data_IF_918788386935
#
_entry.id   IF_918788386935
#
_cell.length_a   1.000
_cell.length_b   1.000
_cell.length_c   1.000
_cell.angle_alpha   90.00
_cell.angle_beta   90.00
_cell.angle_gamma   90.00
#
_symmetry.space_group_name_H-M   'P 1'
#
loop_
_entity.id
_entity.type
_entity.pdbx_description
1 polymer ?
#
# COMPACT_ATOMS: atom_id res chain seq x y z
N UNK A 1 -2.02 -16.80 17.70
CA UNK A 1 -1.31 -16.42 19.16
C UNK A 1 -1.16 -15.18 18.35
N UNK A 2 -1.66 -13.42 18.94
CA UNK A 2 -0.90 -12.20 18.82
C UNK A 2 -0.48 -12.71 19.63
N UNK A 3 1.03 -11.81 18.72
CA UNK A 3 2.34 -10.77 19.50
C UNK A 3 1.56 -9.38 19.24
N UNK A 4 1.41 -8.72 20.33
CA UNK A 4 1.65 -7.11 19.69
C UNK A 4 2.45 -7.22 19.78
N UNK A 5 2.92 -6.10 18.55
CA UNK A 5 3.68 -5.22 18.40
C UNK A 5 3.79 -3.82 18.91
N UNK A 6 4.10 -4.18 20.37
CA UNK A 6 4.44 -3.10 21.09
C UNK A 6 6.26 -2.97 20.64
N UNK A 7 6.74 -2.34 19.61
CA UNK A 7 7.90 -1.75 19.68
C UNK A 7 7.71 -0.13 19.70
N UNK A 8 7.03 0.44 20.52
CA UNK A 8 7.28 1.92 20.60
C UNK A 8 8.60 2.23 20.27
N UNK A 9 9.38 2.80 18.95
CA UNK A 9 10.14 3.26 18.72
C UNK A 9 9.83 4.45 17.60
N UNK A 10 9.76 5.68 18.55
CA UNK A 10 9.72 6.86 17.77
C UNK A 10 10.52 7.03 16.74
N UNK A 11 10.14 5.99 15.56
CA UNK A 11 10.69 6.64 14.24
C UNK A 11 10.72 8.34 14.47
N UNK A 12 11.26 8.99 13.72
CA UNK A 12 11.71 10.59 13.05
C UNK A 12 10.36 10.81 12.91
N UNK A 13 9.40 11.89 12.74
CA UNK A 13 8.80 12.47 11.82
C UNK A 13 9.58 12.22 10.27
N UNK A 14 8.40 11.73 9.17
CA UNK A 14 9.04 12.27 7.60
C UNK A 14 9.38 13.30 6.80
N UNK A 15 8.56 14.43 7.94
CA UNK A 15 8.88 16.15 7.55
C UNK A 15 9.89 16.30 7.81
N UNK A 16 10.34 15.79 8.90
CA UNK A 16 12.09 16.38 9.07
C UNK A 16 13.10 15.87 8.20
N UNK A 17 13.08 15.02 7.18
CA UNK A 17 14.08 14.49 6.94
C UNK A 17 14.66 15.76 5.16
N UNK A 18 15.73 15.75 4.43
CA UNK A 18 15.60 16.04 3.66
C UNK A 18 14.77 15.56 2.71
N UNK A 19 14.67 16.69 1.99
CA UNK A 19 12.90 16.64 0.43
C UNK A 19 13.62 15.28 -0.33
N UNK A 20 14.95 14.85 -0.34
CA UNK A 20 15.25 14.18 -1.48
C UNK A 20 14.61 12.50 -0.81
N UNK A 21 15.03 12.49 0.37
CA UNK A 21 14.41 11.30 1.53
C UNK A 21 13.26 10.92 1.58
N UNK A 22 12.66 12.29 1.92
CA UNK A 22 10.99 12.13 1.54
C UNK A 22 10.53 11.68 0.72
N UNK A 23 11.03 12.34 -0.50
CA UNK A 23 10.57 11.62 -1.73
C UNK A 23 10.92 9.76 -2.46
N UNK A 24 11.96 10.16 -1.51
CA UNK A 24 12.38 8.79 -1.83
C UNK A 24 11.65 7.51 -1.26
N UNK A 25 11.25 7.87 -0.20
CA UNK A 25 10.72 7.10 0.72
C UNK A 25 9.07 7.03 0.15
N UNK A 26 8.89 7.89 -0.33
CA UNK A 26 7.31 8.42 -1.15
C UNK A 26 7.34 7.22 -2.29
N UNK A 27 8.47 7.35 -2.67
CA UNK A 27 8.34 6.24 -4.21
C UNK A 27 8.48 4.96 -3.93
N UNK A 28 9.38 4.62 -3.13
CA UNK A 28 9.45 3.12 -2.19
C UNK A 28 7.97 2.54 -1.74
N UNK A 29 7.19 3.63 -0.78
CA UNK A 29 6.15 3.05 -0.60
C UNK A 29 4.91 2.82 -1.43
N UNK A 30 5.15 3.50 -2.97
CA UNK A 30 4.19 2.97 -3.90
C UNK A 30 4.55 1.76 -4.59
N UNK A 31 6.11 1.39 -4.78
CA UNK A 31 7.18 -0.21 -5.32
C UNK A 31 6.29 -1.11 -3.76
N UNK A 32 5.96 -1.04 -2.80
CA UNK A 32 5.15 -1.99 -1.89
C UNK A 32 5.93 -3.13 -1.90
N UNK A 33 7.08 -3.71 -2.28
CA UNK A 33 7.34 -4.81 -2.66
C UNK A 33 9.13 -4.77 -2.41
N UNK A 34 9.49 -6.13 -2.12
CA UNK A 34 11.12 -6.06 -1.54
C UNK A 34 11.64 -5.63 -3.11
N UNK A 35 12.88 -4.52 -2.92
CA UNK A 35 13.17 -3.73 -4.33
C UNK A 35 14.91 -3.24 -3.55
N UNK A 36 15.63 -3.62 -4.72
CA UNK A 36 17.17 -3.08 -4.89
C UNK A 36 17.40 -1.83 -5.12
N UNK A 37 18.46 -1.27 -4.57
CA UNK A 37 18.98 -0.11 -4.53
C UNK A 37 19.13 0.02 -5.94
N UNK A 38 19.99 -1.03 -7.24
CA UNK A 38 20.04 -0.95 -8.37
C UNK A 38 18.86 -0.74 -9.15
N UNK A 39 17.72 -1.16 -9.22
CA UNK A 39 16.54 -0.61 -9.15
C UNK A 39 15.90 0.66 -9.44
N UNK A 40 16.44 1.35 -7.79
CA UNK A 40 15.66 2.64 -7.41
C UNK A 40 16.41 3.66 -8.42
N UNK A 41 17.44 2.91 -8.71
CA UNK A 41 18.73 4.17 -9.53
C UNK A 41 18.01 3.71 -10.71
N UNK A 42 17.62 2.85 -11.11
CA UNK A 42 17.47 2.85 -12.66
C UNK A 42 16.15 3.40 -13.00
N UNK A 43 15.16 3.51 -12.17
CA UNK A 43 13.86 4.16 -12.25
C UNK A 43 13.86 5.76 -11.89
N UNK A 44 14.77 6.22 -11.33
CA UNK A 44 15.39 7.53 -10.94
C UNK A 44 15.80 8.16 -12.17
N UNK A 45 17.39 7.15 -12.92
CA UNK A 45 18.00 7.85 -14.03
C UNK A 45 16.70 7.18 -15.01
N UNK A 46 16.79 9.26 -15.88
CA UNK A 46 16.41 8.96 -16.67
C UNK A 46 14.73 9.06 -16.94
N UNK A 47 13.97 9.46 -15.43
CA UNK A 47 12.97 9.68 -15.52
C UNK A 47 12.53 11.41 -15.12
N UNK A 48 11.24 11.71 -16.13
CA UNK A 48 11.17 13.07 -16.34
C UNK A 48 10.12 13.55 -14.88
N UNK A 49 9.81 12.77 -14.05
CA UNK A 49 9.48 13.19 -12.63
C UNK A 49 10.58 14.04 -12.41
N UNK A 50 9.90 15.35 -11.53
CA UNK A 50 10.78 16.24 -10.90
C UNK A 50 11.19 15.91 -9.46
N UNK A 51 12.16 15.56 -9.74
CA UNK A 51 13.34 14.72 -8.20
C UNK A 51 13.88 16.16 -7.16
N UNK A 52 12.91 16.41 -6.44
CA UNK A 52 13.35 17.69 -5.26
C UNK A 52 15.38 17.36 -4.92
N UNK A 53 15.66 18.56 -5.38
CA UNK A 53 17.37 18.48 -5.10
C UNK A 53 18.17 18.23 -5.91
N UNK A 54 17.74 17.38 -6.57
CA UNK A 54 18.64 16.27 -7.36
C UNK A 54 18.85 17.10 -8.68
N UNK A 55 20.25 17.23 -9.27
CA UNK A 55 20.36 17.64 -10.69
C UNK A 55 21.62 16.51 -10.96
N UNK A 56 22.14 15.72 -10.21
CA UNK A 56 22.27 14.14 -11.09
C UNK A 56 22.58 13.55 -9.97
N UNK A 57 21.62 12.30 -9.00
CA UNK A 57 21.98 11.27 -8.49
C UNK A 57 22.92 10.18 -8.24
N UNK A 58 23.97 10.33 -8.01
CA UNK A 58 24.94 9.36 -7.85
C UNK A 58 24.71 7.98 -7.40
N UNK A 59 25.27 6.67 -7.82
CA UNK A 59 24.84 5.57 -7.27
C UNK A 59 25.12 5.60 -6.07
N UNK A 60 26.31 6.39 -5.55
CA UNK A 60 26.92 5.60 -3.94
C UNK A 60 25.90 6.98 -3.24
N UNK A 61 25.83 7.97 -3.68
CA UNK A 61 24.82 8.57 -2.65
C UNK A 61 23.31 8.16 -2.70
N UNK A 62 22.82 7.75 -3.42
CA UNK A 62 21.69 6.83 -3.17
C UNK A 62 21.97 5.10 -2.05
N UNK A 63 22.87 4.64 -2.60
CA UNK A 63 23.28 3.53 -1.29
C UNK A 63 23.38 4.10 -0.15
N UNK A 64 24.01 5.39 0.10
CA UNK A 64 24.07 6.32 1.46
C UNK A 64 22.77 6.67 1.72
N UNK A 65 22.10 7.05 1.02
CA UNK A 65 20.69 7.83 1.33
C UNK A 65 20.07 6.38 2.18
N UNK A 66 19.96 4.98 1.42
CA UNK A 66 18.84 4.14 1.72
C UNK A 66 19.80 3.25 3.15
N UNK A 67 20.83 3.67 2.75
CA UNK A 67 21.99 2.80 4.75
C UNK A 67 21.59 3.72 5.31
N UNK A 68 21.01 4.55 5.29
CA UNK A 68 20.42 6.34 6.70
C UNK A 68 18.71 5.84 6.83
N UNK A 69 18.22 5.31 5.80
CA UNK A 69 17.25 5.53 5.88
C UNK A 69 16.41 4.14 6.90
N UNK A 70 17.70 2.94 6.44
CA UNK A 70 17.82 1.31 7.08
C UNK A 70 17.90 1.56 8.46
N UNK A 71 19.09 2.55 9.15
CA UNK A 71 19.65 2.86 10.11
C UNK A 71 18.35 3.65 11.12
N UNK A 72 17.87 4.29 10.97
CA UNK A 72 16.39 5.17 11.22
C UNK A 72 15.14 4.21 10.97
N UNK A 73 15.28 3.00 10.47
CA UNK A 73 14.29 1.97 10.38
C UNK A 73 12.88 2.64 9.59
N UNK A 74 13.12 3.45 9.13
CA UNK A 74 12.31 4.26 7.70
C UNK A 74 12.02 2.84 6.96
N UNK A 75 13.13 2.20 6.56
CA UNK A 75 12.86 0.84 5.73
C UNK A 75 13.52 -0.48 6.21
N UNK A 76 12.92 -1.88 5.66
CA UNK A 76 13.33 -3.24 6.20
C UNK A 76 15.13 -3.42 5.32
N UNK A 77 15.83 -4.44 6.01
CA UNK A 77 16.26 -5.22 4.66
C UNK A 77 16.36 -4.87 3.68
N UNK A 78 15.03 -5.41 3.43
CA UNK A 78 14.50 -5.25 1.76
C UNK A 78 14.06 -4.32 1.17
N UNK A 79 14.63 -3.13 2.02
CA UNK A 79 13.87 -2.12 1.51
C UNK A 79 12.32 -1.66 1.06
N UNK A 80 11.69 -1.74 2.16
CA UNK A 80 10.43 -1.70 2.26
C UNK A 80 10.04 -0.88 3.48
N UNK A 81 9.21 0.18 3.22
CA UNK A 81 8.58 1.07 4.64
C UNK A 81 7.66 -0.06 5.30
N UNK A 82 7.99 0.32 6.63
CA UNK A 82 6.55 -0.67 7.16
C UNK A 82 5.42 -0.04 6.85
N UNK A 83 4.41 -1.43 6.87
CA UNK A 83 3.14 -1.01 6.26
C UNK A 83 2.47 -0.08 6.28
N UNK A 84 1.99 0.47 7.83
CA UNK A 84 1.63 1.61 7.93
C UNK A 84 2.39 3.01 7.61
N UNK A 85 3.92 3.13 7.48
CA UNK A 85 4.37 3.96 6.89
C UNK A 85 4.13 4.07 5.31
N UNK A 86 3.94 2.99 5.11
CA UNK A 86 3.72 2.86 3.27
C UNK A 86 2.86 3.31 3.05
N UNK A 87 1.48 2.91 3.81
CA UNK A 87 0.27 4.03 3.31
C UNK A 87 -0.24 5.23 3.84
N UNK A 88 0.62 5.97 5.02
CA UNK A 88 0.79 6.82 5.27
C UNK A 88 1.65 7.75 3.58
N UNK A 89 2.58 7.12 3.55
CA UNK A 89 3.36 7.97 2.50
C UNK A 89 2.72 7.94 0.91
N UNK A 90 1.95 6.98 0.78
CA UNK A 90 1.13 6.79 -0.38
C UNK A 90 0.59 7.53 -0.46
N UNK A 91 -0.70 7.99 0.83
CA UNK A 91 -1.58 8.70 0.49
C UNK A 91 -1.11 9.75 0.20
N UNK A 92 0.17 10.67 1.18
CA UNK A 92 0.27 11.75 1.38
C UNK A 92 0.64 11.79 -0.47
N UNK A 93 1.62 10.90 -1.27
CA UNK A 93 1.58 10.80 -2.98
C UNK A 93 0.41 11.22 -3.65
N UNK A 94 -0.66 10.56 -2.90
CA UNK A 94 -2.10 11.40 -3.93
C UNK A 94 -2.25 12.53 -3.47
N UNK A 95 -2.64 12.84 -2.20
CA UNK A 95 -2.97 14.65 -2.08
C UNK A 95 -2.28 15.18 -2.88
N UNK A 96 -0.56 15.27 -2.92
CA UNK A 96 0.48 15.71 -3.43
C UNK A 96 0.47 15.61 -5.01
N UNK A 97 0.01 15.12 -5.87
CA UNK A 97 -0.75 14.55 -7.15
C UNK A 97 0.35 14.11 -8.08
N UNK A 98 1.75 13.31 -7.16
CA UNK A 98 2.77 12.37 -7.69
C UNK A 98 2.28 11.15 -7.98
N UNK A 99 1.25 10.69 -7.38
CA UNK A 99 0.91 9.31 -6.83
C UNK A 99 0.42 8.52 -8.47
N UNK A 100 0.27 9.33 -9.48
CA UNK A 100 -0.02 8.59 -11.07
C UNK A 100 1.01 7.91 -11.77
N UNK A 101 1.99 9.35 -11.84
CA UNK A 101 3.07 9.30 -12.71
C UNK A 101 4.09 8.67 -11.74
N UNK A 102 4.37 8.36 -10.42
CA UNK A 102 5.35 7.16 -9.86
C UNK A 102 5.03 5.80 -9.98
N UNK A 103 3.44 5.43 -10.10
CA UNK A 103 2.83 4.35 -10.61
C UNK A 103 3.00 4.02 -11.86
N UNK A 104 2.91 4.53 -12.67
CA UNK A 104 3.10 4.41 -14.24
C UNK A 104 4.55 3.81 -14.07
N UNK A 105 5.15 4.70 -13.53
CA UNK A 105 7.16 4.64 -13.69
C UNK A 105 7.21 3.47 -13.51
N UNK A 106 6.32 3.05 -12.06
CA UNK A 106 6.74 1.85 -11.74
C UNK A 106 6.12 0.43 -12.30
N UNK A 107 5.29 0.90 -12.94
CA UNK A 107 4.75 -0.26 -13.80
C UNK A 107 5.15 -0.37 -15.18
N UNK A 108 5.59 0.41 -15.69
CA UNK A 108 6.77 0.54 -16.44
C UNK A 108 7.94 -0.16 -16.66
N UNK A 109 8.46 0.18 -15.51
CA UNK A 109 9.83 -0.39 -15.28
C UNK A 109 9.56 -1.86 -14.29
N UNK A 110 8.93 -2.28 -14.02
CA UNK A 110 8.39 -3.10 -13.30
C UNK A 110 6.84 -4.05 -13.10
N UNK A 111 6.97 -4.53 -14.76
CA UNK A 111 5.00 -4.61 -14.60
C UNK A 111 5.29 -6.00 -14.22
N UNK A 112 4.01 -6.49 -13.81
CA UNK A 112 3.11 -7.56 -13.16
C UNK A 112 3.25 -8.09 -14.38
N UNK A 113 3.74 -9.73 -14.26
CA UNK A 113 3.45 -10.88 -15.40
C UNK A 113 2.40 -11.62 -14.83
N UNK A 114 1.19 -11.97 -14.88
CA UNK A 114 0.28 -13.27 -13.99
C UNK A 114 0.93 -14.64 -14.91
N UNK A 115 1.58 -14.70 -15.76
CA UNK A 115 2.75 -15.55 -16.32
C UNK A 115 3.72 -16.35 -16.26
N UNK A 116 4.68 -15.63 -16.01
CA UNK A 116 6.33 -15.10 -15.99
C UNK A 116 7.24 -15.02 -15.18
N UNK A 117 7.85 -15.50 -14.22
CA UNK A 117 8.50 -15.40 -12.88
C UNK A 117 8.46 -15.95 -11.77
N UNK A 118 9.36 -15.85 -10.75
CA UNK A 118 9.55 -16.10 -9.57
C UNK A 118 7.78 -16.43 -8.95
N UNK A 119 7.44 -17.47 -8.39
CA UNK A 119 6.14 -17.33 -7.52
C UNK A 119 5.90 -15.95 -6.89
N UNK A 120 6.61 -15.95 -5.87
CA UNK A 120 7.14 -14.57 -4.56
C UNK A 120 6.98 -13.44 -5.22
N UNK A 121 7.83 -13.08 -6.26
CA UNK A 121 7.54 -11.79 -6.99
C UNK A 121 6.42 -11.18 -7.54
N UNK A 122 5.82 -12.91 -8.48
CA UNK A 122 4.23 -12.40 -9.04
C UNK A 122 3.59 -12.22 -7.85
N UNK A 123 3.56 -12.52 -6.87
CA UNK A 123 2.63 -12.42 -5.95
C UNK A 123 3.01 -11.23 -5.05
N UNK A 124 4.05 -10.89 -5.07
CA UNK A 124 4.58 -9.52 -4.49
C UNK A 124 3.96 -8.19 -5.07
N UNK A 125 3.64 -8.14 -6.20
CA UNK A 125 3.63 -7.72 -7.53
C UNK A 125 1.93 -7.35 -7.88
N UNK A 126 1.16 -8.47 -8.11
CA UNK A 126 -0.22 -8.51 -7.61
C UNK A 126 -0.53 -7.86 -6.72
N UNK A 127 0.12 -7.81 -5.05
CA UNK A 127 -0.35 -7.23 -4.30
C UNK A 127 0.26 -5.82 -4.10
N UNK A 128 1.05 -5.42 -5.04
CA UNK A 128 1.16 -4.18 -5.20
C UNK A 128 0.39 -3.45 -6.51
N UNK A 129 -0.18 -4.53 -7.40
CA UNK A 129 -0.81 -3.91 -8.33
C UNK A 129 -2.67 -3.62 -7.60
N UNK A 130 -3.34 -4.47 -6.62
CA UNK A 130 -3.86 -4.66 -6.18
C UNK A 130 -4.16 -2.81 -5.51
N UNK A 131 -3.15 -3.07 -4.38
CA UNK A 131 -2.79 -1.39 -4.29
C UNK A 131 -2.73 -0.28 -4.85
N UNK A 132 -2.57 -0.63 -5.88
CA UNK A 132 -2.36 0.89 -7.47
C UNK A 132 -3.65 1.06 -7.85
N UNK A 133 -4.75 -0.15 -7.96
CA UNK A 133 -5.60 0.16 -8.07
C UNK A 133 -6.80 0.63 -7.28
N UNK A 134 -6.59 0.33 -6.14
CA UNK A 134 -7.50 0.99 -4.98
C UNK A 134 -7.23 2.40 -5.34
N UNK A 135 -5.79 2.83 -5.57
CA UNK A 135 -5.44 4.43 -5.59
C UNK A 135 -5.43 4.99 -6.61
N UNK A 136 -5.72 4.82 -7.14
CA UNK A 136 -5.93 5.06 -9.07
C UNK A 136 -7.66 4.96 -9.21
N UNK A 137 -8.38 4.06 -8.53
CA UNK A 137 -9.64 4.03 -8.90
C UNK A 137 -10.20 3.09 -10.19
N UNK A 138 -9.33 2.11 -10.25
CA UNK A 138 -9.04 0.64 -11.51
C UNK A 138 -9.63 -0.10 -10.89
N UNK A 139 -11.12 -0.68 -11.02
CA UNK A 139 -11.19 -1.85 -10.46
C UNK A 139 -10.92 -2.93 -11.41
N UNK A 140 -10.22 -2.74 -12.89
CA UNK A 140 -9.94 -3.73 -13.42
C UNK A 140 -8.93 -4.41 -13.09
N UNK A 141 -7.52 -3.58 -12.42
CA UNK A 141 -6.34 -4.03 -11.78
C UNK A 141 -6.77 -4.58 -10.64
N UNK A 142 -7.86 -4.25 -10.05
CA UNK A 142 -8.27 -4.80 -8.32
C UNK A 142 -8.65 -6.23 -8.89
N UNK A 143 -9.69 -6.26 -10.04
CA UNK A 143 -10.25 -7.55 -9.78
C UNK A 143 -9.24 -8.66 -10.33
N UNK A 144 -8.05 -8.74 -10.94
CA UNK A 144 -7.08 -9.01 -11.79
C UNK A 144 -6.32 -9.83 -10.49
N UNK A 145 -6.01 -8.87 -9.61
CA UNK A 145 -5.29 -9.01 -8.32
C UNK A 145 -5.56 -10.07 -6.91
N UNK A 146 -6.74 -9.47 -7.12
CA UNK A 146 -7.26 -10.27 -6.20
C UNK A 146 -7.18 -12.03 -6.99
N UNK A 147 -7.77 -12.25 -8.09
CA UNK A 147 -8.44 -13.01 -8.84
C UNK A 147 -6.74 -14.28 -8.54
N UNK A 148 -6.28 -13.43 -8.89
CA UNK A 148 -4.78 -14.23 -8.94
C UNK A 148 -4.10 -14.48 -7.73
N UNK A 149 -4.27 -13.48 -6.48
CA UNK A 149 -3.94 -13.52 -5.36
C UNK A 149 -4.90 -14.71 -4.52
N UNK A 150 -5.98 -15.12 -4.82
CA UNK A 150 -6.54 -16.26 -4.09
C UNK A 150 -6.18 -17.44 -4.53
N UNK A 151 -5.61 -17.23 -5.56
CA UNK A 151 -5.10 -18.62 -6.59
C UNK A 151 -3.71 -19.29 -5.98
N UNK A 152 -3.18 -18.25 -5.88
CA UNK A 152 -1.41 -18.38 -5.58
C UNK A 152 -0.89 -17.45 -4.11
N UNK A 153 -1.78 -16.87 -3.83
CA UNK A 153 -1.00 -15.79 -2.83
C UNK A 153 -0.98 -16.89 -1.07
N UNK A 154 -1.29 -17.91 -1.25
CA UNK A 154 -1.40 -18.74 0.27
C UNK A 154 0.09 -18.90 0.51
N UNK A 155 0.60 -19.43 -0.20
CA UNK A 155 1.87 -19.91 -0.11
C UNK A 155 2.97 -19.14 -0.52
N UNK A 156 2.97 -18.31 -0.88
CA UNK A 156 3.51 -17.12 -1.09
C UNK A 156 3.96 -15.66 -0.35
N UNK A 157 2.87 -15.29 0.08
CA UNK A 157 2.63 -14.22 1.02
C UNK A 157 2.22 -14.47 2.11
N UNK A 158 1.05 -15.47 2.36
CA UNK A 158 -0.09 -15.98 3.55
C UNK A 158 -1.31 -15.69 2.88
N UNK A 159 -2.35 -16.13 4.04
CA UNK A 159 -3.44 -16.29 3.98
C UNK A 159 -4.43 -15.18 3.70
N UNK A 160 -3.69 -13.96 4.74
CA UNK A 160 -4.60 -12.79 4.83
C UNK A 160 -5.08 -12.48 3.38
N UNK A 161 -6.39 -11.88 3.05
CA UNK A 161 -6.74 -11.04 1.70
C UNK A 161 -5.80 -9.85 1.76
N UNK A 162 -5.46 -9.29 0.41
CA UNK A 162 -4.79 -7.90 -0.11
C UNK A 162 -5.59 -7.05 0.86
N UNK A 163 -7.51 -6.74 0.99
CA UNK A 163 -8.06 -5.66 2.05
C UNK A 163 -7.81 -5.99 2.87
N UNK A 164 -7.50 -7.08 3.58
CA UNK A 164 -6.85 -7.16 5.01
C UNK A 164 -5.78 -6.46 5.33
N UNK A 165 -4.74 -7.53 4.53
CA UNK A 165 -3.06 -6.87 4.43
C UNK A 165 -2.92 -4.82 4.85
N UNK A 166 -3.85 -4.62 3.43
CA UNK A 166 -3.59 -2.81 3.12
C UNK A 166 -4.54 -2.11 4.28
N UNK A 167 -5.93 -2.46 4.05
CA UNK A 167 -6.61 -1.91 4.48
C UNK A 167 -7.07 -1.69 6.43
N UNK A 168 -7.43 -2.98 6.49
CA UNK A 168 -7.85 -3.25 7.88
C UNK A 168 -6.58 -3.08 8.78
N UNK A 169 -4.85 -3.42 8.24
CA UNK A 169 -4.26 -3.36 9.24
C UNK A 169 -3.64 -1.85 9.42
N UNK A 170 -4.31 -0.77 8.28
CA UNK A 170 -3.82 0.43 8.67
C UNK A 170 -4.74 1.45 8.29
N UNK A 171 -6.01 0.88 8.95
CA UNK A 171 -7.30 1.36 8.58
C UNK A 171 -7.22 2.74 8.92
N UNK A 172 -7.91 3.88 8.10
CA UNK A 172 -7.77 5.04 8.43
C UNK A 172 -9.74 5.65 8.00
N UNK A 173 -10.29 5.90 8.55
CA UNK A 173 -11.98 6.49 8.49
C UNK A 173 -11.86 7.23 7.68
N UNK A 174 -10.93 8.39 7.55
CA UNK A 174 -11.39 9.62 6.45
C UNK A 174 -10.96 9.07 5.78
N UNK A 175 -9.85 9.00 5.20
CA UNK A 175 -9.30 8.19 4.14
C UNK A 175 -10.27 7.24 3.56
N UNK A 176 -10.75 6.02 4.38
CA UNK A 176 -11.46 5.34 3.96
C UNK A 176 -13.31 5.66 3.18
N UNK A 177 -13.29 6.50 3.84
CA UNK A 177 -14.71 7.01 3.57
C UNK A 177 -15.27 7.97 2.75
N UNK A 178 -13.47 8.30 1.78
CA UNK A 178 -13.35 9.18 0.94
C UNK A 178 -13.52 8.26 -0.90
N UNK A 179 -13.41 7.47 -0.48
CA UNK A 179 -13.32 6.11 -1.15
C UNK A 179 -14.81 5.83 -2.17
N UNK A 180 -14.80 5.57 -3.54
CA UNK A 180 -16.14 5.84 -3.85
C UNK A 180 -16.75 4.18 -3.32
N UNK A 181 -18.40 4.40 -3.19
CA UNK A 181 -18.57 3.38 -2.26
C UNK A 181 -18.59 1.65 -2.69
N UNK A 182 -18.61 1.77 -4.09
CA UNK A 182 -18.13 0.44 -4.64
C UNK A 182 -16.84 -0.05 -3.99
N UNK A 183 -15.81 0.61 -4.00
CA UNK A 183 -14.42 0.12 -3.30
C UNK A 183 -14.55 0.06 -1.84
N UNK A 184 -15.36 1.01 -1.37
CA UNK A 184 -15.68 0.67 0.26
C UNK A 184 -16.40 -0.45 0.28
N UNK A 185 -17.52 -0.67 -0.04
CA UNK A 185 -18.12 -1.92 -0.08
C UNK A 185 -17.59 -3.56 -0.37
N UNK A 186 -16.79 -3.59 -1.89
CA UNK A 186 -16.09 -4.50 -1.75
C UNK A 186 -14.65 -4.68 -0.98
N UNK A 187 -14.19 -3.91 -0.47
CA UNK A 187 -13.16 -4.31 0.71
C UNK A 187 -13.40 -4.38 1.74
N UNK A 188 -14.88 -3.91 2.49
CA UNK A 188 -15.62 -4.20 3.61
C UNK A 188 -15.90 -5.86 3.73
N UNK A 189 -16.30 -5.97 2.11
CA UNK A 189 -16.84 -7.31 2.39
C UNK A 189 -15.63 -8.53 1.98
N UNK A 190 -14.63 -7.96 1.57
CA UNK A 190 -13.36 -8.98 1.85
C UNK A 190 -12.93 -9.04 3.30
N UNK A 191 -13.06 -7.96 4.25
CA UNK A 191 -12.56 -7.95 5.18
C UNK A 191 -13.43 -8.53 6.55
N UNK A 192 -14.71 -8.18 6.14
CA UNK A 192 -16.01 -9.45 7.27
C UNK A 192 -15.50 -10.54 6.74
N UNK A 193 -15.54 -11.38 5.37
CA UNK A 193 -15.60 -12.66 5.01
C UNK A 193 -14.35 -12.93 6.26
N UNK A 194 -13.38 -12.43 5.89
CA UNK A 194 -11.91 -13.19 6.40
C UNK A 194 -11.89 -12.88 7.72
N UNK A 195 -12.97 -12.23 8.72
CA UNK A 195 -13.03 -11.96 10.18
C UNK A 195 -13.34 -13.06 10.38
N UNK A 196 -14.79 -13.56 9.87
CA UNK A 196 -15.77 -14.55 9.81
C UNK A 196 -14.82 -15.61 9.97
N UNK A 197 -14.50 -16.10 9.12
CA UNK A 197 -13.56 -17.21 8.86
C UNK A 197 -12.53 -17.16 9.58
N UNK A 198 -11.49 -16.59 10.04
CA UNK A 198 -10.72 -16.38 11.20
C UNK A 198 -11.16 -16.14 12.10
N UNK A 199 -12.21 -16.05 12.86
CA UNK A 199 -12.89 -15.69 14.22
C UNK A 199 -11.94 -14.58 14.87
N UNK A 200 -11.55 -13.18 13.98
CA UNK A 200 -11.11 -12.45 14.62
C UNK A 200 -11.56 -11.21 14.22
N UNK A 201 -10.83 -9.97 14.81
CA UNK A 201 -11.80 -8.88 15.12
C UNK A 201 -10.89 -7.43 14.62
N UNK A 202 -11.38 -6.46 13.75
CA UNK A 202 -11.02 -5.40 12.83
C UNK A 202 -11.61 -3.90 14.16
N UNK A 203 -11.18 -3.80 15.22
CA UNK A 203 -11.96 -2.73 16.30
C UNK A 203 -12.16 -1.50 14.94
N UNK A 204 -11.13 -0.70 14.71
CA UNK A 204 -11.08 0.11 14.03
C UNK A 204 -12.16 0.52 12.41
N UNK A 205 -12.24 -0.86 11.85
CA UNK A 205 -13.10 -1.34 10.87
C UNK A 205 -14.57 -1.14 11.33
N UNK A 206 -15.01 -1.90 12.69
CA UNK A 206 -16.30 -2.35 13.11
C UNK A 206 -17.05 -0.58 13.79
N UNK A 207 -16.08 0.02 14.56
CA UNK A 207 -16.24 1.81 14.88
C UNK A 207 -16.53 2.43 13.73
N UNK A 208 -15.82 1.99 12.34
CA UNK A 208 -16.09 2.94 11.23
C UNK A 208 -17.60 2.25 10.69
N UNK A 209 -17.92 0.58 10.91
CA UNK A 209 -19.45 0.68 9.99
C UNK A 209 -20.35 1.06 11.32
N UNK A 210 -20.28 1.04 12.44
CA UNK A 210 -21.39 1.86 13.54
C UNK A 210 -21.45 3.08 13.58
N UNK A 211 -20.30 3.71 12.88
CA UNK A 211 -20.70 5.61 13.05
C UNK A 211 -21.47 5.47 11.81
N UNK A 212 -23.03 6.00 11.87
CA UNK A 212 -24.06 6.05 10.78
C UNK A 212 -23.50 7.41 9.98
N UNK A 213 -22.73 8.12 10.73
CA UNK A 213 -23.07 9.87 10.55
C UNK A 213 -21.68 9.92 9.68
N UNK A 214 -20.96 9.00 9.56
CA UNK A 214 -19.33 9.17 9.10
C UNK A 214 -19.29 8.36 7.88
N UNK A 215 -20.82 7.75 7.39
CA UNK A 215 -20.67 6.84 5.90
C UNK A 215 -20.94 8.11 4.87
N UNK A 216 -20.31 8.44 4.02
CA UNK A 216 -20.76 9.36 2.85
C UNK A 216 -21.45 8.79 1.62
N UNK A 217 -21.92 7.47 2.06
CA UNK A 217 -22.98 6.21 0.82
C UNK A 217 -24.18 7.25 1.09
N UNK A 218 -25.06 7.47 0.22
CA UNK A 218 -26.31 7.85 -0.28
C UNK A 218 -27.18 6.91 0.47
N UNK A 219 -28.53 6.65 0.53
CA UNK A 219 -29.32 5.61 1.22
C UNK A 219 -29.22 4.53 0.27
N UNK A 220 -29.21 4.46 -1.01
CA UNK A 220 -29.94 3.30 -1.50
C UNK A 220 -28.09 2.44 -2.23
N UNK A 221 -26.52 3.21 -1.50
CA UNK A 221 -25.63 2.88 -1.47
C UNK A 221 -25.19 2.04 0.01
N UNK A 222 -26.14 2.46 1.26
CA UNK A 222 -26.06 1.91 2.39
C UNK A 222 -26.65 0.15 2.15
N UNK A 223 -27.38 0.03 1.51
CA UNK A 223 -28.35 -1.15 1.34
C UNK A 223 -27.35 -2.17 1.71
N UNK A 224 -26.48 -2.37 1.03
CA UNK A 224 -25.64 -3.34 1.07
C UNK A 224 -24.96 -3.93 2.51
N UNK A 225 -24.32 -3.01 3.22
CA UNK A 225 -23.50 -2.54 4.02
C UNK A 225 -24.07 -2.72 5.51
N UNK A 226 -25.68 -2.70 5.14
CA UNK A 226 -26.54 -2.85 6.54
C UNK A 226 -26.77 -4.60 6.47
N UNK A 227 -26.86 -5.13 5.25
CA UNK A 227 -26.70 -6.38 5.11
C UNK A 227 -25.55 -7.12 6.01
N UNK A 228 -24.73 -6.42 5.64
CA UNK A 228 -22.89 -6.93 6.59
C UNK A 228 -23.19 -6.93 7.87
N UNK A 229 -24.11 -5.95 8.70
CA UNK A 229 -24.36 -6.07 10.21
C UNK A 229 -25.50 -6.85 10.86
N UNK A 230 -26.43 -7.54 9.77
CA UNK A 230 -27.72 -8.19 10.06
C UNK A 230 -27.22 -9.76 9.98
#
# INVERSE_FOLDING_TARGET
>A
MFVPDQTNNQQPPVHTLPLFEQFLLQFISIIYEPVSTTFLGNCLAGTDIPIPEVHRLTRKELESTISQLREQQFLNELNQCPPRLAEQLTRQAVAEGRFADLAALIEKKAPVSYLYGKWATRCQRALRQFRIGMHSDDFNKIDEAVTFLEKHGQEHIGSEPPAVRIVARNFDAAWFGALPGSQQFFLLNSIIHYAMDKACHFPAVIAYLEDDEGMTLSEDERVPFQRMLA
#
